data_IF_120215614664
#
_entry.id   IF_120215614664
#
_cell.length_a   1.000
_cell.length_b   1.000
_cell.length_c   1.000
_cell.angle_alpha   90.00
_cell.angle_beta   90.00
_cell.angle_gamma   90.00
#
_symmetry.space_group_name_H-M   'P 1'
#
loop_
_entity.id
_entity.type
_entity.pdbx_description
1 polymer ?
#
# COMPACT_ATOMS: atom_id res chain seq x y z
N UNK A 1 9.89 16.05 -10.43
CA UNK A 1 10.82 15.77 -10.82
C UNK A 1 11.68 14.15 -11.05
N UNK A 2 10.82 13.02 -10.44
CA UNK A 2 11.18 12.02 -10.86
C UNK A 2 11.23 11.57 -12.64
N UNK A 3 9.98 11.67 -13.53
CA UNK A 3 9.85 11.71 -14.71
C UNK A 3 10.50 12.15 -15.26
N UNK A 4 11.27 13.54 -14.97
CA UNK A 4 11.74 14.35 -16.31
C UNK A 4 13.28 14.10 -15.73
N UNK A 5 13.96 13.59 -15.03
CA UNK A 5 15.24 12.31 -14.82
C UNK A 5 15.28 11.37 -16.06
N UNK A 6 14.42 10.62 -16.45
CA UNK A 6 14.29 9.80 -17.15
C UNK A 6 13.70 10.21 -19.17
N UNK A 7 13.92 11.73 -19.10
CA UNK A 7 13.38 12.21 -20.18
C UNK A 7 11.76 12.08 -20.45
N UNK A 8 11.42 11.71 -19.90
CA UNK A 8 9.54 11.25 -20.08
C UNK A 8 9.06 12.93 -19.50
N UNK A 9 7.85 12.96 -20.36
CA UNK A 9 6.91 14.44 -20.77
C UNK A 9 5.47 13.49 -19.95
N UNK A 10 5.05 14.31 -18.83
CA UNK A 10 4.23 14.18 -18.25
C UNK A 10 3.09 14.60 -19.31
N UNK A 11 2.09 14.40 -19.64
CA UNK A 11 0.65 15.04 -20.50
C UNK A 11 -0.20 15.29 -19.47
N UNK A 12 0.37 17.05 -18.96
CA UNK A 12 -0.56 17.94 -18.58
C UNK A 12 -1.39 18.71 -18.67
N UNK A 13 -1.33 18.73 -20.20
CA UNK A 13 -2.84 19.07 -20.64
C UNK A 13 -3.46 18.69 -21.78
N UNK A 14 -4.44 18.57 -22.00
CA UNK A 14 -5.64 17.94 -22.71
C UNK A 14 -5.70 16.77 -22.46
N UNK A 15 -6.06 15.44 -21.84
CA UNK A 15 -6.88 14.09 -21.64
C UNK A 15 -8.41 15.18 -20.85
N UNK A 16 -9.39 14.01 -20.66
CA UNK A 16 -10.61 14.26 -20.05
C UNK A 16 -10.31 13.92 -18.97
N UNK A 17 -10.90 15.32 -18.13
CA UNK A 17 -10.65 15.05 -16.79
C UNK A 17 -11.08 13.98 -15.65
N UNK A 18 -9.75 13.36 -14.98
CA UNK A 18 -9.92 12.31 -14.57
C UNK A 18 -10.77 12.47 -13.59
N UNK A 19 -11.87 11.42 -13.68
CA UNK A 19 -12.96 10.99 -12.75
C UNK A 19 -12.77 10.27 -11.33
N UNK A 20 -12.71 10.57 -10.69
CA UNK A 20 -12.45 9.83 -9.21
C UNK A 20 -13.73 8.89 -9.35
N UNK A 21 -14.95 8.94 -9.59
CA UNK A 21 -15.72 7.67 -9.88
C UNK A 21 -15.50 6.91 -11.13
N UNK A 22 -14.71 7.23 -12.21
CA UNK A 22 -14.23 6.29 -12.62
C UNK A 22 -13.21 5.50 -12.14
N UNK A 23 -12.20 5.97 -11.54
CA UNK A 23 -11.10 5.62 -10.91
C UNK A 23 -12.05 4.43 -9.85
N UNK A 24 -12.35 5.09 -8.96
CA UNK A 24 -13.40 3.98 -7.72
C UNK A 24 -14.08 2.75 -7.88
N UNK A 25 -14.54 3.10 -9.24
CA UNK A 25 -15.23 1.67 -10.00
C UNK A 25 -14.17 0.89 -11.03
N UNK A 26 -13.00 1.49 -11.09
CA UNK A 26 -12.29 0.80 -11.64
C UNK A 26 -11.41 0.59 -10.48
N UNK A 27 -10.95 0.19 -9.51
CA UNK A 27 -9.68 0.16 -9.07
C UNK A 27 -8.96 -0.83 -8.90
N UNK A 28 -9.66 -1.76 -9.71
CA UNK A 28 -8.59 -3.25 -9.57
C UNK A 28 -8.05 -2.92 -10.97
N UNK A 29 -8.42 -1.93 -12.06
CA UNK A 29 -7.03 -1.80 -13.35
C UNK A 29 -6.52 -0.54 -12.48
N UNK A 30 -6.63 0.06 -11.39
CA UNK A 30 -5.35 1.48 -11.00
C UNK A 30 -4.66 0.09 -10.00
N UNK A 31 -5.16 -0.62 -9.25
CA UNK A 31 -4.25 -1.06 -8.35
C UNK A 31 -3.09 -2.23 -9.51
N UNK A 32 -3.56 -2.91 -10.39
CA UNK A 32 -3.07 -3.59 -11.64
C UNK A 32 -2.21 -2.77 -12.90
N UNK A 33 -2.66 -1.67 -13.14
CA UNK A 33 -1.75 -1.26 -14.07
C UNK A 33 -1.10 0.25 -14.05
N UNK A 34 -1.05 0.46 -12.52
CA UNK A 34 0.10 1.66 -11.72
C UNK A 34 0.50 1.68 -10.89
N UNK A 35 1.31 2.11 -11.01
CA UNK A 35 2.40 2.15 -9.66
C UNK A 35 2.00 3.05 -8.42
N UNK A 36 2.48 2.81 -7.55
CA UNK A 36 2.05 3.83 -6.67
C UNK A 36 3.77 4.24 -5.77
N UNK A 37 3.59 5.67 -5.68
CA UNK A 37 4.65 6.46 -5.11
C UNK A 37 4.54 7.10 -3.63
N UNK A 38 5.26 6.20 -2.39
CA UNK A 38 4.93 6.32 -1.47
C UNK A 38 4.68 8.10 -0.79
N UNK A 39 6.23 8.83 -1.13
CA UNK A 39 6.58 9.93 -0.71
C UNK A 39 5.75 10.85 -1.21
N UNK A 40 5.73 11.31 -2.62
CA UNK A 40 5.38 12.38 -3.33
C UNK A 40 3.57 11.90 -3.56
N UNK A 41 3.29 10.90 -3.52
CA UNK A 41 1.16 10.36 -3.24
C UNK A 41 0.93 11.02 -4.95
N UNK A 42 1.83 9.88 -5.94
CA UNK A 42 1.33 9.83 -7.17
C UNK A 42 1.49 8.79 -7.52
N UNK A 43 0.31 8.11 -8.66
CA UNK A 43 0.57 6.76 -9.27
C UNK A 43 1.44 7.28 -10.93
N UNK A 44 1.94 6.54 -11.20
CA UNK A 44 2.18 6.40 -12.70
C UNK A 44 2.12 4.68 -13.06
N UNK A 45 1.46 5.21 -14.54
CA UNK A 45 1.22 3.90 -15.30
C UNK A 45 2.57 3.36 -15.47
N UNK A 46 2.29 1.86 -15.17
CA UNK A 46 3.74 1.10 -15.38
C UNK A 46 3.27 0.34 -17.01
N UNK A 47 2.25 0.21 -17.34
CA UNK A 47 2.17 -0.31 -18.53
C UNK A 47 1.68 0.78 -19.45
N UNK A 48 3.02 0.70 -20.50
CA UNK A 48 2.50 1.75 -21.64
C UNK A 48 2.55 1.18 -22.89
N UNK A 49 1.15 1.47 -23.43
CA UNK A 49 1.05 0.80 -24.66
C UNK A 49 1.79 1.66 -25.94
N UNK A 50 3.07 1.73 -25.42
CA UNK A 50 4.34 2.60 -26.65
C UNK A 50 3.82 3.88 -27.15
N UNK A 51 3.26 4.85 -26.21
CA UNK A 51 3.06 6.15 -26.36
C UNK A 51 4.49 6.71 -25.47
N UNK A 52 4.73 7.86 -26.29
CA UNK A 52 6.12 8.38 -25.20
C UNK A 52 5.75 8.96 -24.17
N UNK A 53 4.68 9.01 -23.54
CA UNK A 53 4.26 9.90 -22.55
C UNK A 53 3.53 9.08 -21.36
N UNK A 54 4.01 9.18 -20.39
CA UNK A 54 3.02 8.40 -19.08
C UNK A 54 2.07 9.19 -18.31
N UNK A 55 0.59 8.06 -18.33
CA UNK A 55 0.03 9.10 -17.81
C UNK A 55 0.35 9.24 -15.88
N UNK A 56 0.07 9.77 -15.22
CA UNK A 56 0.08 10.12 -13.80
C UNK A 56 -1.39 10.28 -13.47
N UNK A 57 -1.35 9.71 -12.00
CA UNK A 57 -2.24 10.37 -11.31
C UNK A 57 -2.03 11.17 -10.16
N UNK A 58 -2.43 12.19 -9.86
CA UNK A 58 -1.88 13.16 -8.57
C UNK A 58 -3.24 13.49 -7.43
N UNK A 59 -2.65 14.46 -6.72
CA UNK A 59 -4.06 14.21 -5.36
C UNK A 59 -4.50 15.82 -6.09
N UNK A 60 -4.03 16.87 -7.21
CA UNK A 60 -4.73 17.63 -7.20
C UNK A 60 -5.68 16.82 -8.83
N UNK A 61 -5.59 15.66 -9.56
CA UNK A 61 -6.52 15.72 -10.18
C UNK A 61 -7.49 14.56 -9.32
N UNK A 62 -7.09 14.00 -8.41
CA UNK A 62 -8.30 13.99 -7.28
C UNK A 62 -9.29 15.00 -6.87
N UNK A 63 -8.47 15.56 -6.23
CA UNK A 63 -9.01 17.21 -5.57
C UNK A 63 -10.23 17.66 -6.69
N UNK A 64 -9.37 17.89 -7.86
CA UNK A 64 -10.59 18.42 -8.72
C UNK A 64 -11.57 17.84 -8.87
N UNK A 65 -11.60 16.39 -9.22
CA UNK A 65 -13.04 15.79 -9.28
C UNK A 65 -13.79 15.76 -8.03
N UNK A 66 -13.08 15.99 -6.78
CA UNK A 66 -14.07 15.86 -5.49
C UNK A 66 -14.70 17.01 -5.61
N UNK A 67 -14.48 18.19 -6.18
CA UNK A 67 -14.78 19.14 -6.19
C UNK A 67 -16.15 19.24 -6.95
N UNK A 68 -16.34 18.50 -8.21
CA UNK A 68 -17.38 18.33 -8.83
C UNK A 68 -18.12 17.59 -8.41
N UNK A 69 -17.63 15.97 -7.76
CA UNK A 69 -18.36 15.23 -7.54
C UNK A 69 -19.19 15.25 -5.90
N UNK A 70 -18.44 15.97 -4.89
CA UNK A 70 -18.82 16.24 -3.44
C UNK A 70 -18.07 15.12 -2.78
N UNK A 71 -17.80 15.26 -1.49
CA UNK A 71 -16.82 14.63 -0.32
C UNK A 71 -17.27 13.21 -0.37
N UNK A 72 -19.09 13.19 -0.16
CA UNK A 72 -19.61 11.98 -0.38
C UNK A 72 -18.49 10.44 -1.36
N UNK A 73 -17.93 11.06 -2.42
CA UNK A 73 -17.51 10.34 -3.30
C UNK A 73 -16.37 9.73 -2.38
N UNK A 74 -15.46 10.54 -1.63
CA UNK A 74 -14.38 9.83 -0.44
C UNK A 74 -14.67 8.27 0.00
N UNK A 75 -15.65 8.58 0.40
CA UNK A 75 -16.69 7.45 1.51
C UNK A 75 -16.58 6.19 0.42
N UNK A 76 -17.43 6.32 -0.26
CA UNK A 76 -17.89 5.42 -1.52
C UNK A 76 -16.64 4.95 -2.01
N UNK A 77 -15.58 5.06 -2.23
CA UNK A 77 -13.99 5.26 -2.73
C UNK A 77 -13.35 4.19 -2.13
N UNK A 78 -13.63 4.69 -1.11
CA UNK A 78 -12.94 3.97 0.30
C UNK A 78 -13.39 2.60 0.35
N UNK A 79 -14.96 2.41 0.62
CA UNK A 79 -15.71 1.13 0.52
C UNK A 79 -15.56 0.15 -0.68
N UNK A 80 -15.20 0.43 -1.88
CA UNK A 80 -15.06 -0.27 -3.06
C UNK A 80 -13.39 -0.74 -3.09
N UNK A 81 -12.19 0.21 -2.23
CA UNK A 81 -11.32 -0.11 -1.93
C UNK A 81 -10.90 -1.13 -1.10
N UNK A 82 -12.15 -1.39 0.29
CA UNK A 82 -12.31 -2.03 1.31
C UNK A 82 -12.53 -3.55 0.36
N UNK A 83 -13.37 -3.52 -0.09
CA UNK A 83 -13.63 -4.76 -0.62
C UNK A 83 -12.96 -5.31 -2.04
N UNK A 84 -11.95 -4.72 -2.57
CA UNK A 84 -10.84 -5.23 -3.29
C UNK A 84 -10.15 -5.67 -2.75
N UNK A 85 -9.31 -5.31 -1.40
CA UNK A 85 -8.34 -5.49 0.00
C UNK A 85 -8.88 -6.67 0.01
N UNK A 86 -10.56 -6.96 0.30
CA UNK A 86 -10.70 -8.27 1.43
C UNK A 86 -10.59 -9.55 0.00
N UNK A 87 -11.34 -9.08 -1.21
CA UNK A 87 -10.51 -10.63 -2.21
C UNK A 87 -9.05 -10.80 -1.95
N UNK A 88 -8.23 -9.68 -2.20
CA UNK A 88 -6.75 -10.09 -2.37
C UNK A 88 -6.41 -10.58 -1.24
N UNK A 89 -6.34 -10.11 -0.15
CA UNK A 89 -6.00 -11.10 1.71
C UNK A 89 -6.51 -12.13 0.99
N UNK A 90 -7.53 -12.72 0.99
CA UNK A 90 -8.58 -13.99 0.86
C UNK A 90 -7.34 -15.03 -0.22
N UNK A 91 -6.95 -14.45 -1.36
CA UNK A 91 -5.84 -14.72 -2.28
C UNK A 91 -4.75 -15.09 -1.13
N UNK A 92 -3.81 -14.11 -0.54
CA UNK A 92 -2.69 -14.59 0.36
C UNK A 92 -3.01 -15.38 1.14
N UNK A 93 -4.14 -15.48 2.14
CA UNK A 93 -4.85 -16.68 2.78
C UNK A 93 -4.56 -18.02 2.17
N UNK A 94 -5.47 -18.26 1.14
CA UNK A 94 -5.30 -19.34 -0.04
C UNK A 94 -4.13 -19.61 -0.20
N UNK A 95 -3.08 -19.11 -0.42
CA UNK A 95 -1.94 -19.07 -0.87
C UNK A 95 -0.48 -20.05 0.42
N UNK A 96 -0.73 -18.90 1.79
CA UNK A 96 -0.28 -19.32 2.87
C UNK A 96 -1.13 -20.89 3.70
N UNK A 97 -2.44 -20.97 2.87
CA UNK A 97 -2.92 -22.37 3.31
C UNK A 97 -2.57 -23.53 2.01
N UNK A 98 -1.91 -23.27 1.00
CA UNK A 98 -1.04 -24.38 -0.23
C UNK A 98 -0.34 -25.33 1.09
N UNK A 99 -0.51 -26.53 1.06
CA UNK A 99 0.64 -27.62 1.72
C UNK A 99 1.71 -27.66 1.52
N UNK A 100 2.10 -27.21 0.50
CA UNK A 100 3.55 -27.17 -0.28
C UNK A 100 4.17 -25.85 0.00
N UNK A 101 3.90 -24.58 0.28
CA UNK A 101 3.94 -23.81 0.87
C UNK A 101 4.06 -23.99 2.10
N UNK A 102 3.22 -24.08 2.87
CA UNK A 102 3.19 -23.84 3.94
C UNK A 102 4.16 -25.07 4.65
N UNK A 103 4.42 -26.56 4.04
CA UNK A 103 5.65 -27.38 4.42
C UNK A 103 6.63 -27.03 4.42
N UNK A 104 6.75 -26.12 2.59
CA UNK A 104 7.98 -25.45 3.04
C UNK A 104 8.78 -24.33 4.03
N UNK A 105 7.37 -23.10 4.48
CA UNK A 105 7.83 -22.38 5.28
C UNK A 105 7.81 -23.27 6.81
N UNK A 106 7.87 -24.42 7.23
CA UNK A 106 7.61 -24.79 8.50
C UNK A 106 9.22 -25.30 8.42
N UNK A 107 9.53 -25.91 7.44
CA UNK A 107 11.15 -26.08 7.15
C UNK A 107 12.33 -24.54 7.70
N UNK A 108 11.62 -23.77 6.75
CA UNK A 108 12.34 -22.45 7.05
C UNK A 108 11.98 -22.13 8.50
N UNK A 109 10.94 -22.18 9.44
CA UNK A 109 10.69 -21.69 10.54
C UNK A 109 11.75 -22.78 10.95
N UNK A 110 11.84 -24.04 11.30
CA UNK A 110 13.09 -24.63 12.36
C UNK A 110 14.03 -24.32 11.31
N UNK A 111 14.63 -23.99 10.64
CA UNK A 111 15.83 -23.47 9.94
C UNK A 111 16.64 -22.27 11.28
N UNK A 112 15.23 -21.48 11.31
CA UNK A 112 15.47 -20.07 11.72
C UNK A 112 16.05 -20.77 13.49
N UNK A 113 15.28 -22.12 13.77
CA UNK A 113 15.47 -21.55 15.39
C UNK A 113 16.97 -22.01 15.48
N UNK A 114 17.16 -20.60 16.94
CA UNK A 114 19.06 -20.66 16.88
C UNK A 114 19.71 -20.06 16.30
N UNK A 115 18.78 -19.42 15.09
CA UNK A 115 19.69 -18.57 14.18
C UNK A 115 19.62 -17.14 14.31
N UNK A 116 20.70 -16.21 14.04
CA UNK A 116 20.63 -14.36 14.50
C UNK A 116 20.41 -14.02 13.16
N UNK A 117 18.90 -14.07 12.56
CA UNK A 117 18.79 -13.44 11.24
C UNK A 117 18.88 -14.10 9.92
N UNK A 118 18.21 -14.00 8.56
CA UNK A 118 17.56 -14.53 7.51
C UNK A 118 19.13 -14.65 6.37
N UNK A 119 19.62 -15.23 5.82
CA UNK A 119 20.58 -15.40 5.13
C UNK A 119 20.15 -15.18 3.57
N UNK A 120 20.52 -14.41 2.37
CA UNK A 120 20.53 -14.02 1.29
C UNK A 120 20.15 -14.96 0.33
N UNK A 121 21.00 -16.04 0.13
CA UNK A 121 21.22 -17.11 0.00
C UNK A 121 19.76 -18.26 0.04
N UNK A 122 19.40 -18.26 1.46
CA UNK A 122 18.24 -18.72 2.10
C UNK A 122 17.07 -18.27 1.19
N UNK A 123 17.00 -17.29 1.26
CA UNK A 123 15.65 -16.70 0.76
C UNK A 123 15.45 -17.14 -1.08
N UNK A 124 16.60 -16.48 -1.61
CA UNK A 124 16.67 -17.09 -3.14
C UNK A 124 16.47 -18.80 -3.09
N UNK A 125 16.86 -19.53 -1.99
CA UNK A 125 16.62 -20.56 -2.59
C UNK A 125 14.90 -21.10 -1.97
N UNK A 126 14.59 -20.46 -0.83
CA UNK A 126 13.38 -21.08 -0.98
C UNK A 126 12.25 -20.05 -1.92
N UNK A 127 12.29 -18.84 -2.56
CA UNK A 127 11.97 -17.90 -4.41
C UNK A 127 12.05 -19.42 -5.21
N UNK A 128 13.16 -20.18 -5.62
CA UNK A 128 13.33 -21.02 -6.29
C UNK A 128 12.37 -22.20 -6.67
N UNK A 129 12.50 -22.60 -4.88
CA UNK A 129 11.38 -23.65 -4.73
C UNK A 129 9.92 -23.53 -5.13
N UNK A 130 9.57 -22.30 -4.48
CA UNK A 130 8.41 -21.36 -4.81
C UNK A 130 7.80 -21.51 -6.17
N UNK A 131 8.76 -20.73 -6.93
CA UNK A 131 8.32 -21.17 -8.42
C UNK A 131 8.69 -22.22 -9.26
N UNK A 132 9.15 -23.15 -8.70
CA UNK A 132 9.18 -24.71 -9.08
C UNK A 132 7.70 -25.35 -8.60
N UNK A 133 7.05 -24.66 -7.53
CA UNK A 133 5.97 -25.60 -7.67
C UNK A 133 4.71 -25.50 -9.04
N UNK A 134 4.65 -24.35 -9.80
CA UNK A 134 4.01 -24.03 -10.98
C UNK A 134 4.13 -22.72 -11.44
N UNK A 135 3.20 -22.81 -12.51
CA UNK A 135 2.76 -21.53 -13.12
C UNK A 135 1.41 -21.72 -13.21
N UNK A 136 0.85 -20.42 -13.13
CA UNK A 136 -0.72 -20.37 -13.54
C UNK A 136 -0.95 -20.19 -15.30
N UNK A 137 -2.25 -19.99 -15.21
CA UNK A 137 -2.69 -20.44 -16.85
C UNK A 137 -1.74 -19.35 -17.78
N UNK A 138 -1.48 -17.90 -17.10
CA UNK A 138 -0.60 -17.22 -17.87
C UNK A 138 0.95 -17.31 -17.89
N UNK A 139 1.83 -18.64 -17.51
CA UNK A 139 2.70 -18.20 -17.51
C UNK A 139 3.23 -17.98 -16.30
N UNK A 140 2.67 -17.34 -15.57
CA UNK A 140 3.78 -16.47 -14.07
C UNK A 140 3.80 -17.59 -13.47
N UNK A 141 4.69 -17.13 -12.33
CA UNK A 141 5.05 -18.29 -11.71
C UNK A 141 3.95 -17.91 -10.27
N UNK A 142 3.45 -19.16 -9.08
CA UNK A 142 2.98 -18.37 -7.86
C UNK A 142 3.72 -17.73 -7.22
N UNK A 143 4.72 -17.18 -6.98
CA UNK A 143 5.92 -16.51 -6.14
C UNK A 143 5.86 -15.29 -6.93
N UNK A 144 5.70 -15.15 -8.09
CA UNK A 144 5.55 -13.80 -9.09
C UNK A 144 3.93 -13.11 -9.19
N UNK A 145 3.03 -14.33 -8.75
CA UNK A 145 1.02 -13.90 -8.62
C UNK A 145 1.32 -13.13 -7.06
N UNK A 146 2.15 -13.69 -6.23
CA UNK A 146 2.02 -13.63 -5.01
C UNK A 146 2.30 -11.67 -4.89
N UNK A 147 3.77 -11.39 -5.50
CA UNK A 147 3.91 -10.51 -5.43
C UNK A 147 3.12 -9.56 -5.95
N UNK A 148 2.71 -9.69 -7.44
CA UNK A 148 1.53 -8.64 -7.96
C UNK A 148 0.79 -8.20 -6.89
N UNK A 149 0.20 -9.68 -6.30
CA UNK A 149 -1.09 -9.12 -5.25
C UNK A 149 -0.49 -8.50 -3.68
N UNK A 150 0.15 -8.78 -3.74
CA UNK A 150 0.80 -7.87 -2.37
C UNK A 150 1.14 -6.01 -3.26
N UNK A 151 1.72 -5.88 -4.25
CA UNK A 151 1.63 -4.89 -4.95
C UNK A 151 0.04 -3.93 -5.33
N UNK A 152 -0.61 -4.99 -5.33
CA UNK A 152 -1.89 -4.35 -5.91
C UNK A 152 -2.60 -3.94 -4.57
N UNK A 153 -2.69 -4.58 -3.84
CA UNK A 153 -2.64 -4.29 -2.12
C UNK A 153 -2.31 -3.16 -1.74
N UNK A 154 -0.79 -3.23 -1.75
CA UNK A 154 -0.47 -1.24 -1.57
C UNK A 154 -0.51 -0.38 -2.15
N UNK A 155 -1.46 -0.63 -3.83
CA UNK A 155 -1.42 0.46 -4.35
C UNK A 155 -3.13 0.73 -4.55
N UNK A 156 -3.96 -0.26 -3.81
CA UNK A 156 -5.02 0.15 -3.36
C UNK A 156 -5.26 1.02 -2.37
N UNK A 157 -4.47 0.71 -0.40
CA UNK A 157 -4.61 1.28 -0.16
C UNK A 157 -3.82 2.61 0.08
N UNK A 158 -2.51 2.85 -1.37
CA UNK A 158 -2.46 4.24 -1.56
C UNK A 158 -3.28 4.88 -2.02
N UNK A 159 -3.89 4.54 -3.42
CA UNK A 159 -5.67 5.38 -3.84
C UNK A 159 -6.20 5.72 -2.68
N UNK A 160 -6.84 5.35 -1.36
CA UNK A 160 -7.24 5.43 -0.61
C UNK A 160 -6.74 6.45 0.53
N UNK A 161 -5.66 6.14 0.93
CA UNK A 161 -4.37 7.68 1.16
C UNK A 161 -4.54 8.85 0.42
N UNK A 162 -4.22 8.59 -0.96
CA UNK A 162 -4.35 9.36 -1.83
C UNK A 162 -5.77 10.64 -1.99
N UNK A 163 -6.92 9.31 -1.88
CA UNK A 163 -8.12 9.73 -1.67
C UNK A 163 -8.53 11.18 -1.01
N UNK A 164 -7.78 10.36 0.26
CA UNK A 164 -8.22 11.43 1.52
C UNK A 164 -7.26 12.41 1.67
N UNK A 165 -6.35 12.64 1.22
CA UNK A 165 -5.25 13.94 1.07
C UNK A 165 -5.77 14.30 0.18
N UNK A 166 -6.49 14.14 -1.47
CA UNK A 166 -7.01 14.88 -1.99
C UNK A 166 -8.52 15.58 -1.55
N UNK A 167 -9.11 14.53 -0.75
CA UNK A 167 -10.59 15.53 0.16
C UNK A 167 -9.63 16.56 0.85
N UNK A 168 -9.27 16.90 1.62
CA UNK A 168 -8.16 17.33 2.23
C UNK A 168 -7.83 18.72 2.25
N UNK A 169 -7.19 18.18 0.42
CA UNK A 169 -6.36 19.41 0.06
C UNK A 169 -7.74 20.08 -0.77
N UNK A 170 -8.50 19.35 -1.26
CA UNK A 170 -9.99 20.25 -1.69
C UNK A 170 -10.42 21.16 -0.72
N UNK A 171 -10.32 21.24 0.61
CA UNK A 171 -10.98 21.63 1.62
C UNK A 171 -10.20 23.18 2.18
N UNK A 172 -8.86 22.76 1.63
CA UNK A 172 -7.81 23.35 2.34
C UNK A 172 -8.48 25.01 2.93
N UNK A 173 -8.51 26.04 1.26
CA UNK A 173 -9.11 27.02 1.62
C UNK A 173 -10.53 27.28 2.15
N UNK A 174 -11.23 26.30 2.70
CA UNK A 174 -12.92 26.33 3.66
C UNK A 174 -12.32 26.69 4.93
N UNK A 175 -10.90 25.32 5.11
CA UNK A 175 -10.95 25.07 6.34
C UNK A 175 -10.54 26.86 7.15
N UNK A 176 -10.34 28.01 6.95
CA UNK A 176 -10.15 29.33 7.38
C UNK A 176 -11.65 29.22 7.94
N UNK A 177 -12.77 29.13 7.36
CA UNK A 177 -13.80 29.59 7.81
C UNK A 177 -14.65 29.11 8.67
N UNK A 178 -14.50 27.50 8.66
CA UNK A 178 -14.75 26.75 9.71
C UNK A 178 -13.94 26.47 11.25
N UNK A 179 -12.61 26.79 11.28
CA UNK A 179 -12.40 27.19 12.17
C UNK A 179 -12.75 28.50 12.91
N UNK A 180 -12.73 29.59 12.46
CA UNK A 180 -13.41 30.69 12.93
C UNK A 180 -14.16 30.59 12.94
N UNK A 181 -15.38 29.57 12.73
CA UNK A 181 -16.92 29.09 13.37
C UNK A 181 -16.97 29.02 14.59
N UNK A 182 -17.36 29.92 15.31
CA UNK A 182 -17.79 29.57 16.61
C UNK A 182 -18.38 28.34 17.20
N UNK A 183 -19.43 28.18 16.46
CA UNK A 183 -20.64 27.00 16.40
C UNK A 183 -20.22 25.90 15.64
N UNK A 184 -18.89 25.46 15.35
CA UNK A 184 -18.41 24.03 15.22
C UNK A 184 -16.99 23.87 16.30
N UNK A 185 -16.79 24.13 17.15
CA UNK A 185 -15.57 23.74 18.60
C UNK A 185 -16.54 22.41 19.07
N UNK A 186 -15.38 21.49 19.20
CA UNK A 186 -15.55 20.47 19.52
C UNK A 186 -14.93 20.67 21.60
N UNK A 187 -14.52 21.88 22.07
CA UNK A 187 -14.57 22.21 23.49
C UNK A 187 -15.42 21.81 24.27
N UNK A 188 -16.21 21.84 24.98
CA UNK A 188 -17.42 21.92 25.91
C UNK A 188 -17.37 23.46 26.28
N UNK A 189 -18.43 23.49 25.92
CA UNK A 189 -19.74 24.47 26.91
C UNK A 189 -20.78 24.84 25.97
N UNK A 190 -21.86 24.25 27.15
CA UNK A 190 -23.11 23.90 26.73
C UNK A 190 -24.34 25.21 26.54
N UNK A 191 -23.48 26.14 25.42
CA UNK A 191 -24.20 27.44 25.19
C UNK A 191 -23.56 27.66 24.25
N UNK A 192 -23.53 27.16 23.02
CA UNK A 192 -23.08 28.07 21.41
C UNK A 192 -24.80 27.70 20.78
N UNK A 193 -24.78 29.08 19.92
CA UNK A 193 -25.95 28.94 19.65
C UNK A 193 -25.37 28.43 17.74
N UNK A 194 -26.12 27.57 17.14
CA UNK A 194 -26.25 27.35 15.74
C UNK A 194 -26.12 28.33 15.04
N UNK A 195 -25.42 28.44 13.47
CA UNK A 195 -25.80 29.51 12.78
C UNK A 195 -27.31 29.59 12.48
N UNK A 196 -27.81 28.65 12.23
CA UNK A 196 -29.05 28.63 11.95
C UNK A 196 -30.21 29.57 13.56
N UNK A 197 -29.86 29.27 14.60
CA UNK A 197 -30.75 29.67 15.80
C UNK A 197 -29.62 31.21 15.67
N UNK A 198 -28.70 31.49 15.49
CA UNK A 198 -28.03 33.16 15.51
C UNK A 198 -28.77 34.01 14.46
N UNK A 199 -29.33 33.37 12.97
CA UNK A 199 -29.91 33.71 12.13
C UNK A 199 -31.20 34.35 12.45
N UNK A 200 -31.90 33.26 13.41
CA UNK A 200 -33.44 33.20 13.71
C UNK A 200 -33.54 34.24 14.48
N UNK A 201 -32.36 34.34 15.71
CA UNK A 201 -32.19 35.54 16.75
C UNK A 201 -32.02 36.88 16.26
N UNK A 202 -31.27 36.93 15.16
CA UNK A 202 -31.12 37.79 14.81
C UNK A 202 -32.12 38.48 13.69
N UNK A 203 -33.51 37.66 13.51
CA UNK A 203 -34.56 37.92 12.71
C UNK A 203 -34.38 38.26 11.29
N UNK A 204 -33.35 37.75 10.40
CA UNK A 204 -33.04 37.73 9.46
C UNK A 204 -34.28 36.70 8.21
N UNK A 205 -34.45 37.40 7.10
CA UNK A 205 -35.34 36.98 5.99
C UNK A 205 -35.58 35.08 5.87
N UNK A 206 -36.16 34.50 5.88
CA UNK A 206 -36.23 32.98 5.71
C UNK A 206 -35.53 32.23 4.98
N UNK A 207 -35.39 32.76 3.54
CA UNK A 207 -34.06 32.64 2.42
C UNK A 207 -32.65 32.36 3.07
N UNK A 208 -32.13 33.71 4.10
CA UNK A 208 -31.57 32.95 4.73
C UNK A 208 -31.03 32.44 5.94
N UNK A 209 -32.15 32.04 6.77
CA UNK A 209 -32.25 31.35 7.37
C UNK A 209 -31.73 29.46 7.36
N UNK A 210 -32.54 29.16 5.67
CA UNK A 210 -32.41 28.00 5.11
C UNK A 210 -30.89 27.61 4.96
N UNK A 211 -30.32 29.63 4.11
CA UNK A 211 -28.94 29.32 3.60
C UNK A 211 -28.27 28.67 5.00
N UNK A 212 -28.09 29.51 6.13
CA UNK A 212 -27.51 29.23 7.64
C UNK A 212 -27.71 27.51 8.17
N UNK A 213 -28.52 26.98 7.52
CA UNK A 213 -28.85 25.74 8.08
C UNK A 213 -28.29 24.57 6.83
N UNK A 214 -27.86 24.96 5.84
CA UNK A 214 -27.39 24.39 4.69
C UNK A 214 -26.03 24.94 4.89
N UNK A 215 -25.66 25.63 5.34
CA UNK A 215 -24.35 26.34 5.73
C UNK A 215 -23.93 25.05 6.42
N UNK A 216 -24.45 24.72 8.04
CA UNK A 216 -24.40 24.86 8.74
C UNK A 216 -24.01 22.88 8.29
N UNK A 217 -24.84 22.21 8.28
CA UNK A 217 -25.56 21.07 7.64
C UNK A 217 -24.12 20.44 7.10
N UNK A 218 -23.80 21.57 5.53
CA UNK A 218 -22.72 21.04 4.78
C UNK A 218 -21.53 21.27 5.36
N UNK A 219 -20.57 22.40 6.37
CA UNK A 219 -19.79 22.04 7.10
C UNK A 219 -19.73 20.58 7.91
N UNK A 220 -20.97 20.42 8.65
CA UNK A 220 -20.92 19.20 9.64
C UNK A 220 -20.40 18.00 9.03
N UNK A 221 -21.12 18.18 7.58
CA UNK A 221 -20.74 17.08 6.63
C UNK A 221 -19.30 16.74 6.31
N UNK A 222 -18.74 17.60 6.03
CA UNK A 222 -16.97 18.15 5.93
C UNK A 222 -16.36 17.43 6.83
N UNK A 223 -16.73 18.08 8.31
CA UNK A 223 -16.05 17.96 9.63
C UNK A 223 -16.25 16.04 9.29
N UNK A 224 -17.29 15.30 9.96
CA UNK A 224 -17.62 14.13 9.03
C UNK A 224 -16.55 13.03 8.49
N UNK A 225 -16.05 13.92 7.41
CA UNK A 225 -15.32 13.29 6.16
C UNK A 225 -13.91 13.22 6.96
N UNK A 226 -13.46 13.82 7.72
CA UNK A 226 -12.09 14.38 7.93
C UNK A 226 -12.03 14.01 9.15
N UNK A 227 -12.79 14.07 10.47
CA UNK A 227 -12.43 13.87 11.69
C UNK A 227 -12.14 12.09 12.34
N UNK A 228 -12.41 11.54 11.11
CA UNK A 228 -11.49 10.09 10.83
C UNK A 228 -10.11 9.72 9.90
N UNK A 229 -9.76 10.99 9.73
CA UNK A 229 -8.54 11.29 8.94
C UNK A 229 -7.35 10.29 9.20
N UNK A 230 -6.77 11.07 10.26
CA UNK A 230 -5.38 10.59 10.69
C UNK A 230 -4.83 9.51 10.84
N UNK A 231 -6.06 8.16 11.52
CA UNK A 231 -5.44 7.12 11.38
C UNK A 231 -6.63 5.91 10.64
N UNK A 232 -6.71 6.49 9.28
CA UNK A 232 -7.75 5.38 8.52
C UNK A 232 -7.15 4.75 8.43
N UNK A 233 -5.93 4.43 7.66
CA UNK A 233 -5.15 2.92 7.37
C UNK A 233 -4.85 2.11 8.54
N UNK A 234 -4.56 2.85 9.89
CA UNK A 234 -4.67 1.84 11.01
C UNK A 234 -5.99 1.22 11.56
N UNK A 235 -7.06 1.95 11.13
CA UNK A 235 -8.44 1.67 11.58
C UNK A 235 -8.53 0.44 10.85
N UNK A 236 -8.52 0.66 9.40
CA UNK A 236 -8.89 -0.27 8.11
C UNK A 236 -7.96 -1.43 8.65
N UNK A 237 -6.85 -1.70 8.78
CA UNK A 237 -5.69 -2.44 9.24
C UNK A 237 -6.43 -3.46 10.42
N UNK A 238 -7.12 -2.72 11.79
CA UNK A 238 -7.23 -3.15 12.74
C UNK A 238 -8.24 -4.10 12.15
N UNK A 239 -9.70 -3.51 11.64
CA UNK A 239 -10.63 -4.56 10.96
C UNK A 239 -10.59 -4.99 10.52
N UNK A 240 -9.44 -5.31 9.62
CA UNK A 240 -9.04 -6.38 8.79
C UNK A 240 -8.60 -7.60 9.66
N UNK A 241 -7.62 -6.95 10.90
CA UNK A 241 -6.91 -8.14 11.99
C UNK A 241 -7.75 -8.20 12.46
N UNK A 242 -9.05 -7.97 13.06
CA UNK A 242 -10.25 -8.63 13.66
C UNK A 242 -11.26 -9.86 12.80
N UNK A 243 -11.47 -9.18 11.40
CA UNK A 243 -11.78 -10.48 10.91
C UNK A 243 -11.31 -11.18 10.67
N UNK A 244 -9.87 -11.34 10.56
CA UNK A 244 -9.01 -12.20 10.66
C UNK A 244 -8.93 -13.25 11.52
N UNK A 245 -8.88 -12.76 13.10
CA UNK A 245 -8.50 -13.33 13.80
C UNK A 245 -9.63 -14.73 14.55
N UNK A 246 -10.14 -15.39 13.26
CA UNK A 246 -11.14 -16.04 13.87
C UNK A 246 -10.04 -17.40 13.93
N UNK A 247 -10.59 -18.56 14.73
CA UNK A 247 -9.12 -19.90 15.26
C UNK A 247 -9.18 -20.55 14.06
N UNK A 248 -9.90 -21.00 12.92
CA UNK A 248 -9.78 -21.95 11.70
C UNK A 248 -8.42 -21.64 11.17
N UNK A 249 -8.07 -19.94 11.01
CA UNK A 249 -7.49 -19.96 9.86
C UNK A 249 -6.40 -19.64 10.91
N UNK A 250 -5.57 -19.50 11.49
CA UNK A 250 -4.37 -19.31 12.67
C UNK A 250 -3.31 -19.99 12.28
N UNK A 251 -2.87 -21.30 11.94
CA UNK A 251 -1.79 -21.74 12.08
C UNK A 251 -1.06 -21.18 11.03
N UNK A 252 -1.21 -21.01 9.63
CA UNK A 252 -0.38 -20.83 8.48
C UNK A 252 -0.39 -19.84 7.86
N UNK A 253 -1.32 -18.83 8.42
CA UNK A 253 -1.26 -16.62 8.35
C UNK A 253 0.04 -16.76 9.00
N UNK A 254 0.39 -17.46 10.50
CA UNK A 254 1.22 -16.79 11.34
C UNK A 254 2.95 -17.26 10.57
N UNK A 255 3.11 -17.99 9.60
CA UNK A 255 4.03 -18.30 8.55
C UNK A 255 4.42 -16.91 7.46
N UNK A 256 4.09 -15.86 7.20
CA UNK A 256 4.00 -14.79 6.39
C UNK A 256 5.46 -14.41 6.15
N UNK A 257 5.59 -14.21 7.47
CA UNK A 257 6.54 -13.18 7.95
C UNK A 257 8.05 -13.83 7.28
N UNK A 258 8.14 -15.39 7.21
CA UNK A 258 9.02 -16.40 6.36
C UNK A 258 9.44 -16.32 4.94
N UNK A 259 8.04 -15.94 4.53
CA UNK A 259 8.08 -15.86 2.93
C UNK A 259 8.49 -14.44 2.80
N UNK A 260 8.52 -13.48 3.07
CA UNK A 260 9.12 -11.64 2.89
C UNK A 260 9.84 -11.61 2.24
N UNK A 261 11.35 -12.36 2.82
CA UNK A 261 12.63 -12.70 2.09
C UNK A 261 12.09 -13.02 0.79
N UNK A 262 11.76 -13.94 0.20
CA UNK A 262 12.03 -14.45 -1.15
C UNK A 262 10.80 -14.22 -1.58
N UNK A 263 9.55 -12.94 -1.38
CA UNK A 263 8.62 -12.68 -2.35
C UNK A 263 9.70 -11.25 -2.45
N UNK A 264 10.54 -10.37 -1.31
CA UNK A 264 11.15 -9.38 -1.31
C UNK A 264 12.33 -9.46 -2.57
N UNK A 265 12.60 -10.82 -2.77
CA UNK A 265 13.75 -10.94 -4.32
C UNK A 265 12.93 -11.40 -5.38
N UNK A 266 12.36 -11.60 -5.33
CA UNK A 266 11.09 -11.47 -6.87
C UNK A 266 11.01 -9.94 -7.04
N UNK A 267 10.83 -9.76 -6.15
CA UNK A 267 9.76 -7.80 -6.13
C UNK A 267 11.07 -7.21 -6.74
N UNK A 268 12.64 -7.12 -6.26
CA UNK A 268 13.95 -6.76 -6.66
C UNK A 268 14.57 -7.15 -8.06
N UNK A 269 14.55 -8.14 -8.27
CA UNK A 269 14.13 -8.94 -9.80
C UNK A 269 13.33 -8.52 -10.70
N UNK A 270 12.10 -8.42 -10.38
CA UNK A 270 11.68 -7.69 -11.18
C UNK A 270 11.38 -6.18 -11.47
N UNK A 271 11.93 -5.42 -10.24
CA UNK A 271 12.04 -3.72 -9.97
C UNK A 271 13.67 -3.54 -11.36
N UNK A 272 14.25 -4.19 -10.99
CA UNK A 272 15.46 -4.29 -11.92
C UNK A 272 15.22 -4.32 -13.40
N UNK A 273 14.37 -5.71 -13.73
CA UNK A 273 13.87 -5.62 -14.92
C UNK A 273 13.11 -4.49 -15.78
N UNK A 274 12.09 -4.01 -14.78
CA UNK A 274 11.43 -2.74 -15.39
C UNK A 274 12.06 -1.47 -15.48
N UNK A 275 12.96 -1.13 -14.51
CA UNK A 275 14.26 -0.07 -15.29
C UNK A 275 14.85 -0.04 -16.08
N UNK A 276 15.52 -1.46 -16.41
CA UNK A 276 16.27 -1.80 -17.89
C UNK A 276 15.34 -1.74 -18.76
N UNK A 277 13.84 -2.09 -18.77
CA UNK A 277 12.84 -1.75 -19.85
C UNK A 277 12.81 0.00 -20.04
N UNK A 278 12.84 0.63 -19.24
CA UNK A 278 12.64 2.19 -18.63
C UNK A 278 13.54 2.88 -19.14
N UNK A 279 14.76 2.21 -19.00
CA UNK A 279 16.17 2.82 -19.31
C UNK A 279 16.28 2.34 -20.82
N UNK A 280 15.92 1.65 -21.69
CA UNK A 280 15.88 0.99 -23.15
C UNK A 280 15.29 2.09 -23.79
N UNK A 281 13.42 2.05 -23.30
CA UNK A 281 12.72 2.96 -23.51
C UNK A 281 12.92 4.70 -23.83
N UNK A 282 14.13 5.35 -22.92
CA UNK A 282 14.45 6.50 -23.17
C UNK A 282 15.21 6.45 -24.35
N UNK A 283 16.07 5.85 -25.23
CA UNK A 283 16.88 5.33 -25.88
C UNK A 283 16.14 5.67 -27.33
N UNK A 284 15.30 4.68 -27.57
CA UNK A 284 14.38 4.20 -28.26
C UNK A 284 12.70 3.56 -27.86
N UNK A 285 12.19 5.19 -28.44
CA UNK A 285 10.65 5.27 -27.58
C UNK A 285 9.64 4.75 -28.60
N UNK A 286 10.31 4.26 -29.54
CA UNK A 286 9.42 2.91 -30.42
C UNK A 286 10.12 1.55 -31.08
N UNK A 287 9.16 0.42 -29.79
CA UNK A 287 9.90 -0.67 -30.22
C UNK A 287 9.20 -1.64 -29.10
N UNK A 288 10.01 -0.60 -27.31
CA UNK A 288 10.14 -1.39 -26.28
C UNK A 288 8.50 -1.99 -25.46
N UNK A 289 7.64 -2.86 -25.97
CA UNK A 289 6.95 -2.84 -24.99
C UNK A 289 6.82 -3.78 -23.66
N UNK A 290 6.88 -3.46 -23.06
CA UNK A 290 6.59 -4.11 -21.25
C UNK A 290 6.04 -2.84 -20.47
N UNK A 291 7.02 -3.73 -18.87
CA UNK A 291 6.33 -2.65 -17.61
C UNK A 291 7.35 -1.86 -17.09
N UNK A 292 7.16 -0.65 -17.56
CA UNK A 292 8.17 -0.17 -17.28
C UNK A 292 7.92 0.45 -15.81
N UNK A 293 9.16 0.30 -14.99
CA UNK A 293 8.59 0.76 -13.48
C UNK A 293 9.13 2.05 -13.28
N UNK A 294 8.86 3.17 -13.00
CA UNK A 294 9.33 4.33 -12.54
C UNK A 294 9.91 4.38 -10.70
N UNK A 295 8.32 4.20 -10.62
CA UNK A 295 8.77 3.86 -8.65
C UNK A 295 8.07 2.67 -8.61
N UNK A 296 7.97 1.72 -7.62
CA UNK A 296 6.53 0.67 -6.72
C UNK A 296 6.60 0.48 -5.47
N UNK A 297 6.22 1.61 -5.14
CA UNK A 297 6.34 1.53 -3.13
C UNK A 297 5.02 0.60 -3.27
N UNK A 298 4.32 0.34 -3.85
CA UNK A 298 3.05 -0.57 -3.74
C UNK A 298 3.21 -1.54 -3.18
N UNK A 299 4.30 -2.19 -3.50
CA UNK A 299 4.50 -3.40 -2.99
C UNK A 299 5.43 -3.46 -1.47
N UNK A 300 5.96 -2.63 -1.19
CA UNK A 300 6.36 -2.45 0.31
C UNK A 300 5.06 -1.74 1.22
N UNK A 301 4.19 -1.27 0.72
CA UNK A 301 2.73 -0.90 1.64
C UNK A 301 1.78 -2.20 1.94
N UNK A 302 2.25 -2.85 0.75
CA UNK A 302 1.27 -4.40 0.44
C UNK A 302 1.71 -5.18 1.59
N UNK A 303 3.24 -5.14 1.92
CA UNK A 303 3.66 -6.02 3.09
C UNK A 303 3.67 -5.60 4.11
N UNK A 304 3.61 -4.22 4.68
CA UNK A 304 3.23 -4.00 5.83
C UNK A 304 2.27 -4.23 6.33
N UNK A 305 1.12 -3.64 5.06
CA UNK A 305 -0.30 -3.65 5.85
C UNK A 305 -0.60 -5.36 6.01
N UNK A 306 -0.28 -6.56 5.16
CA UNK A 306 -0.29 -8.33 5.35
C UNK A 306 0.22 -8.24 6.58
N UNK A 307 1.70 -7.83 6.96
CA UNK A 307 2.35 -8.35 8.35
C UNK A 307 1.54 -7.51 9.72
N UNK A 308 1.28 -6.43 9.27
CA UNK A 308 0.29 -5.71 10.32
C UNK A 308 -1.28 -6.45 10.45
N UNK A 309 -1.66 -6.74 9.93
CA UNK A 309 -3.20 -7.94 9.90
C UNK A 309 -2.90 -8.48 10.70
N UNK A 310 -1.78 -9.30 10.07
CA UNK A 310 -0.86 -10.69 10.57
C UNK A 310 -0.95 -10.64 12.19
N UNK A 311 -0.01 -9.34 12.07
CA UNK A 311 0.41 -9.23 13.98
C UNK A 311 1.83 -9.95 13.79
N UNK A 312 2.47 -10.07 12.43
CA UNK A 312 4.14 -10.36 12.32
C UNK A 312 5.00 -9.64 12.15
N UNK A 313 4.49 -8.15 12.55
CA UNK A 313 5.94 -7.09 12.45
C UNK A 313 7.14 -7.49 13.50
N UNK A 314 6.94 -7.90 14.49
CA UNK A 314 7.97 -8.30 15.74
C UNK A 314 8.55 -9.83 14.75
N UNK A 315 8.16 -11.01 14.27
CA UNK A 315 8.83 -11.74 13.75
C UNK A 315 9.67 -11.70 12.76
N UNK A 316 8.86 -10.73 12.10
CA UNK A 316 9.61 -10.49 10.84
C UNK A 316 11.08 -9.47 10.88
N UNK A 317 10.92 -8.46 11.76
CA UNK A 317 11.91 -7.82 12.41
C UNK A 317 13.14 -8.57 13.00
N UNK A 318 12.92 -9.72 13.50
CA UNK A 318 13.44 -10.57 14.26
C UNK A 318 14.17 -11.55 12.91
N UNK A 319 14.27 -11.50 11.65
CA UNK A 319 15.07 -11.67 10.52
C UNK A 319 16.10 -11.43 10.37
N UNK A 320 16.05 -9.80 10.77
CA UNK A 320 17.28 -8.57 10.34
C UNK A 320 17.57 -8.76 8.64
N UNK A 321 16.62 -9.20 7.62
CA UNK A 321 16.98 -9.76 6.50
C UNK A 321 17.32 -8.22 5.87
N UNK A 322 17.48 -6.51 6.17
CA UNK A 322 17.51 -6.35 5.30
C UNK A 322 19.15 -5.56 5.93
N UNK A 323 19.49 -6.55 6.92
CA UNK A 323 21.14 -6.28 7.47
C UNK A 323 21.65 -7.43 6.65
N UNK A 324 21.18 -7.93 5.65
CA UNK A 324 22.08 -9.05 5.24
C UNK A 324 23.02 -9.15 3.97
N UNK A 325 23.90 -10.01 4.14
CA UNK A 325 25.24 -9.47 3.08
C UNK A 325 24.63 -10.27 1.91
N UNK A 326 25.01 -9.49 0.45
CA UNK A 326 24.47 -10.76 -0.75
C UNK A 326 26.18 -10.65 -1.00
N UNK A 327 25.98 -11.61 -1.51
CA UNK A 327 27.28 -12.54 -1.32
C UNK A 327 27.63 -13.34 -3.47
N UNK A 328 28.60 -12.79 -3.95
CA UNK A 328 29.06 -13.20 -5.30
C UNK A 328 28.29 -15.14 -5.75
N UNK A 329 28.38 -16.02 -4.89
CA UNK A 329 27.92 -16.80 -4.87
C UNK A 329 26.53 -17.32 -5.14
N UNK A 330 25.31 -16.15 -4.71
CA UNK A 330 24.32 -16.17 -4.41
C UNK A 330 23.58 -15.84 -5.61
N UNK A 331 24.78 -14.90 -6.88
CA UNK A 331 24.17 -14.18 -7.97
C UNK A 331 24.08 -15.50 -8.96
N UNK A 332 25.29 -16.27 -8.94
CA UNK A 332 25.44 -17.45 -10.21
C UNK A 332 23.98 -18.22 -10.22
N UNK A 333 23.54 -18.37 -8.90
CA UNK A 333 22.62 -19.67 -8.57
C UNK A 333 21.02 -18.97 -9.17
N UNK A 334 20.97 -18.04 -9.41
CA UNK A 334 19.62 -17.04 -9.88
C UNK A 334 19.97 -17.23 -11.49
N UNK A 335 20.14 -17.34 -12.27
CA UNK A 335 20.23 -17.19 -13.78
C UNK A 335 20.26 -18.88 -14.40
N UNK A 336 20.21 -19.75 -14.01
CA UNK A 336 19.93 -21.24 -14.71
C UNK A 336 18.56 -21.49 -15.23
N UNK A 337 18.42 -20.78 -16.27
CA UNK A 337 16.87 -20.95 -16.67
C UNK A 337 15.87 -20.16 -17.11
N UNK A 338 16.23 -18.84 -17.90
CA UNK A 338 15.08 -18.29 -18.61
C UNK A 338 15.74 -17.25 -19.98
N UNK A 339 16.73 -17.74 -20.30
CA UNK A 339 17.41 -17.30 -21.85
C UNK A 339 17.46 -18.20 -22.43
N UNK A 340 16.85 -18.44 -23.61
CA UNK A 340 17.27 -19.31 -25.02
C UNK A 340 18.65 -18.53 -25.86
N UNK A 341 20.20 -19.61 -25.41
CA UNK A 341 20.32 -18.87 -27.01
C UNK A 341 21.22 -18.29 -26.97
N UNK A 342 21.82 -17.00 -26.11
CA UNK A 342 22.80 -16.27 -26.20
C UNK A 342 23.94 -16.48 -25.68
N UNK A 343 25.21 -16.09 -26.12
CA UNK A 343 27.06 -16.41 -25.37
C UNK A 343 26.79 -15.45 -24.27
N UNK A 344 27.34 -16.45 -23.35
CA UNK A 344 28.17 -15.58 -21.90
C UNK A 344 29.10 -14.70 -22.38
N UNK A 345 28.63 -13.47 -21.82
CA UNK A 345 29.70 -12.46 -21.49
C UNK A 345 29.68 -11.88 -19.84
N UNK A 346 30.54 -12.81 -18.96
CA UNK A 346 31.07 -13.25 -17.48
C UNK A 346 31.88 -11.77 -17.21
N UNK A 347 31.99 -11.02 -16.16
CA UNK A 347 32.70 -10.52 -15.54
C UNK A 347 32.21 -8.56 -15.37
N UNK A 348 32.27 -7.74 -16.19
CA UNK A 348 32.03 -6.85 -16.16
C UNK A 348 30.11 -6.07 -15.70
N UNK A 349 29.46 -6.83 -15.65
CA UNK A 349 27.70 -6.85 -15.48
C UNK A 349 27.61 -7.30 -13.84
N UNK A 350 28.32 -8.49 -13.37
CA UNK A 350 27.93 -8.83 -12.09
C UNK A 350 27.86 -7.93 -10.70
N UNK A 351 29.13 -7.55 -11.02
CA UNK A 351 29.63 -6.45 -9.78
C UNK A 351 28.59 -4.86 -9.66
N UNK A 352 28.62 -4.85 -10.87
CA UNK A 352 27.28 -3.55 -11.21
C UNK A 352 25.68 -4.01 -10.46
N UNK A 353 25.36 -5.47 -11.04
CA UNK A 353 23.97 -5.86 -10.72
C UNK A 353 23.61 -6.21 -9.13
N UNK A 354 25.15 -6.68 -8.32
CA UNK A 354 25.12 -6.70 -7.35
C UNK A 354 24.80 -5.28 -5.98
N UNK A 355 26.02 -4.15 -6.83
CA UNK A 355 25.52 -3.08 -5.87
C UNK A 355 24.17 -2.28 -6.51
N UNK A 356 23.83 -2.40 -7.48
CA UNK A 356 22.39 -2.13 -7.69
C UNK A 356 21.22 -2.79 -7.08
N UNK A 357 21.43 -3.61 -6.85
CA UNK A 357 20.42 -4.86 -6.02
C UNK A 357 20.30 -4.70 -4.32
N UNK A 358 22.08 -4.46 -3.72
CA UNK A 358 22.22 -4.16 -2.32
C UNK A 358 21.60 -2.61 -2.29
N UNK A 359 22.02 -1.79 -3.38
CA UNK A 359 21.11 -0.29 -3.10
C UNK A 359 19.36 -0.38 -3.67
N UNK A 360 18.68 -1.28 -4.49
CA UNK A 360 17.25 -1.77 -4.19
C UNK A 360 17.15 -1.71 -2.85
N UNK A 361 17.51 -2.97 -1.93
CA UNK A 361 17.20 -3.67 -1.13
C UNK A 361 17.18 -2.48 0.47
N UNK A 362 18.35 -1.98 0.03
CA UNK A 362 18.08 -0.86 0.80
C UNK A 362 16.71 0.32 0.95
N UNK A 363 16.58 0.94 -0.43
CA UNK A 363 15.18 1.97 -0.72
C UNK A 363 14.06 0.77 -0.28
N UNK A 364 13.80 -0.33 -0.37
CA UNK A 364 13.28 -1.66 -0.34
C UNK A 364 12.57 -1.70 1.34
N UNK A 365 13.86 -1.54 1.92
CA UNK A 365 13.99 -1.14 3.93
C UNK A 365 13.28 -0.01 3.94
N UNK A 366 13.92 1.08 3.63
CA UNK A 366 13.32 2.61 3.73
C UNK A 366 11.91 2.47 3.95
N UNK A 367 11.31 1.94 2.38
CA UNK A 367 10.21 2.04 1.97
C UNK A 367 9.22 1.06 2.86
N UNK A 368 10.00 0.02 3.39
CA UNK A 368 8.97 -0.81 4.27
C UNK A 368 8.78 0.05 5.82
N UNK A 369 10.21 0.47 5.83
CA UNK A 369 9.55 1.10 7.22
C UNK A 369 8.73 2.52 6.99
N UNK A 370 8.44 3.29 5.93
CA UNK A 370 7.69 4.20 6.14
C UNK A 370 6.41 3.38 5.85
N UNK A 371 6.34 2.84 5.43
CA UNK A 371 4.95 1.61 5.14
C UNK A 371 4.08 1.43 6.47
N UNK A 372 5.50 1.27 7.27
CA UNK A 372 4.83 0.52 8.63
C UNK A 372 4.16 1.58 9.62
N UNK A 373 4.88 3.06 9.42
CA UNK A 373 4.67 3.73 10.22
C UNK A 373 3.18 4.63 9.37
N UNK A 374 2.17 4.01 8.90
CA UNK A 374 1.24 4.63 8.23
C UNK A 374 0.27 3.67 9.42
N UNK A 375 0.19 2.59 9.85
CA UNK A 375 -0.38 1.54 10.08
C UNK A 375 -0.37 1.52 12.19
N UNK A 376 0.48 2.58 12.00
CA UNK A 376 0.79 2.44 13.49
C UNK A 376 1.05 1.16 14.35
N UNK A 377 1.34 1.14 15.78
CA UNK A 377 1.78 0.33 16.41
C UNK A 377 0.48 -0.77 16.65
N UNK A 378 0.84 -2.06 16.91
CA UNK A 378 -0.64 -2.68 17.31
C UNK A 378 -1.17 -3.06 18.61
N UNK A 379 -2.17 -2.18 18.90
CA UNK A 379 -2.25 -2.24 20.33
C UNK A 379 -2.36 -3.16 21.03
N UNK A 380 -1.35 -3.52 22.24
CA UNK A 380 -0.91 -4.30 22.83
C UNK A 380 -2.54 -4.82 23.73
N UNK A 381 -3.23 -5.72 23.73
CA UNK A 381 -4.43 -6.51 24.55
C UNK A 381 -3.75 -6.33 25.50
N UNK A 382 -4.69 -5.55 25.87
CA UNK A 382 -5.00 -4.94 27.61
C UNK A 382 -4.77 -6.12 28.29
N UNK A 383 -3.34 -6.65 28.77
CA UNK A 383 -3.53 -7.46 29.99
C UNK A 383 -4.92 -7.74 31.01
N UNK A 384 -6.00 -8.39 30.80
CA UNK A 384 -6.76 -8.66 32.07
C UNK A 384 -5.90 -8.71 33.18
N UNK A 385 -6.54 -7.89 33.84
CA UNK A 385 -5.73 -7.51 35.40
C UNK A 385 -6.91 -8.51 35.98
N UNK A 386 -5.71 -9.74 36.95
CA UNK A 386 -6.37 -10.75 37.69
C UNK A 386 -7.31 -9.91 38.31
N UNK A 387 -8.53 -10.33 38.52
CA UNK A 387 -9.88 -10.06 39.38
C UNK A 387 -9.75 -10.60 40.80
N UNK A 388 -9.10 -9.99 41.52
CA UNK A 388 -8.33 -10.11 43.16
C UNK A 388 -9.96 -10.69 43.46
N UNK A 389 -10.22 -11.51 43.54
CA UNK A 389 -11.54 -11.98 44.44
C UNK A 389 -10.72 -11.70 46.12
N UNK A 390 -11.56 -10.71 46.60
CA UNK A 390 -11.66 -10.21 48.14
C UNK A 390 -12.10 -11.18 48.86
N UNK A 391 -11.85 -12.35 49.36
CA UNK A 391 -12.02 -13.45 50.37
C UNK A 391 -12.13 -12.31 51.42
N UNK A 392 -13.71 -12.30 51.83
CA UNK A 392 -14.10 -11.82 52.92
C UNK A 392 -13.81 -12.77 54.03
N UNK A 393 -13.19 -12.96 55.33
CA UNK A 393 -12.58 -13.05 56.76
C UNK A 393 -13.58 -12.39 57.37
N UNK A 394 -14.57 -13.06 57.64
CA UNK A 394 -15.63 -12.68 58.76
C UNK A 394 -15.40 -13.16 60.16
N UNK A 395 -15.09 -12.65 61.26
CA UNK A 395 -15.16 -12.94 62.48
C UNK A 395 -16.10 -12.80 63.28
#
# INVERSE_FOLDING_TARGET
>A
MVVAKWGLTCASAEHPRLDVIDVMRNVHLLATQYCYCLHQQFFTQAFNQGEAKVRTITVEHLAASIRVHGYGVINTAVNYSVGFLKKKLEVVAQFLADESVKSRLLTEKQWMEGRQGYSWARAVETARFIRRLGAGRDGVSYLDKLRQVLTQIGNSLGYVRMIRTAGMRSMANGLEYLEAAPWLGDGGMSNRSDLAQAAEAAGCDPPVQEAARLAEAAARSVRRCFEASTDHLNLLAEVFAKALSRPEAMPTTRLFHLLVPSVGCAFLDSLLLGRETLAKRAVAPSGVKGEALLTDDGFAVGVAFVLRVFGLQRDFQSLHWFQTEINDSDMTTGQARAAAGLPFQESRGEADRRSKLAAELSNLAAALEASGALFGAAKTPAREEPVVESEAVES
#
